data_IF_650597260155
#
_entry.id   IF_650597260155
#
_cell.length_a   1.000
_cell.length_b   1.000
_cell.length_c   1.000
_cell.angle_alpha   90.00
_cell.angle_beta   90.00
_cell.angle_gamma   90.00
#
_symmetry.space_group_name_H-M   'P 1'
#
loop_
_entity.id
_entity.type
_entity.pdbx_description
1 polymer ?
#
# COMPACT_ATOMS: atom_id res chain seq x y z
N UNK A 1 -43.12 18.90 8.52
CA UNK A 1 -41.94 19.56 8.62
C UNK A 1 -40.99 20.82 8.62
N UNK A 2 -40.09 20.64 10.15
CA UNK A 2 -39.68 21.94 10.30
C UNK A 2 -37.92 21.56 10.36
N UNK A 3 -37.91 22.35 9.13
CA UNK A 3 -35.99 22.73 9.31
C UNK A 3 -35.20 23.73 10.42
N UNK A 4 -34.01 23.02 10.60
CA UNK A 4 -33.44 24.49 11.26
C UNK A 4 -32.62 25.39 10.40
N UNK A 5 -32.91 26.30 11.46
CA UNK A 5 -32.90 27.76 10.36
C UNK A 5 -31.86 28.24 11.58
N UNK A 6 -30.96 29.20 11.32
CA UNK A 6 -29.89 29.70 11.84
C UNK A 6 -30.14 31.13 11.55
N UNK A 7 -30.54 31.72 13.10
CA UNK A 7 -30.72 33.56 12.58
C UNK A 7 -29.19 34.28 13.46
N UNK A 8 -29.44 35.19 13.51
CA UNK A 8 -28.07 36.30 14.21
C UNK A 8 -28.11 36.21 15.90
N UNK A 9 -28.86 35.82 16.44
CA UNK A 9 -29.39 35.23 18.16
C UNK A 9 -29.57 34.08 18.18
N UNK A 10 -29.37 32.75 17.33
CA UNK A 10 -29.61 31.83 17.71
C UNK A 10 -30.11 30.75 16.48
N UNK A 11 -30.77 29.79 16.96
CA UNK A 11 -31.36 28.43 16.49
C UNK A 11 -32.97 28.33 16.12
N UNK A 12 -33.94 28.65 14.59
CA UNK A 12 -34.96 28.11 14.98
C UNK A 12 -35.27 27.56 14.19
N UNK A 13 -36.92 27.18 14.34
CA UNK A 13 -37.48 25.99 13.08
C UNK A 13 -37.93 26.43 12.56
N UNK A 14 -37.81 26.99 10.90
CA UNK A 14 -38.73 26.69 9.80
C UNK A 14 -39.43 25.75 9.03
N UNK A 15 -40.65 26.37 9.15
CA UNK A 15 -41.77 25.44 8.74
C UNK A 15 -41.96 25.48 6.94
N UNK A 16 -41.91 23.94 6.65
CA UNK A 16 -41.33 23.80 5.08
C UNK A 16 -42.14 24.06 4.50
N UNK A 17 -42.54 24.52 3.48
CA UNK A 17 -44.35 24.66 3.03
C UNK A 17 -44.82 23.73 2.15
N UNK A 18 -43.80 23.28 1.54
CA UNK A 18 -44.36 22.14 0.83
C UNK A 18 -43.04 21.10 0.51
N UNK A 19 -43.54 19.37 1.30
CA UNK A 19 -42.96 18.47 1.13
C UNK A 19 -43.28 17.28 0.31
N UNK A 20 -42.39 17.34 -0.59
CA UNK A 20 -42.59 15.89 -1.57
C UNK A 20 -41.80 15.01 -0.93
N UNK A 21 -41.90 13.94 -1.93
CA UNK A 21 -40.86 12.70 -1.96
C UNK A 21 -39.75 13.05 -1.87
N UNK A 22 -38.74 14.11 -2.83
CA UNK A 22 -37.55 14.04 -3.07
C UNK A 22 -37.31 15.28 -2.70
N UNK A 23 -38.54 16.38 -2.36
CA UNK A 23 -37.62 17.99 -2.33
C UNK A 23 -38.57 19.02 -1.68
N UNK A 24 -38.33 19.71 -0.66
CA UNK A 24 -38.66 20.76 0.69
C UNK A 24 -38.53 22.14 -0.36
N UNK A 25 -39.72 22.92 -0.32
CA UNK A 25 -40.44 23.90 -0.79
C UNK A 25 -40.16 24.44 0.13
N UNK A 26 -39.50 25.97 -0.20
CA UNK A 26 -39.50 27.24 1.16
C UNK A 26 -39.51 28.07 0.06
N UNK A 27 -40.90 28.93 0.62
CA UNK A 27 -40.90 30.34 -0.41
C UNK A 27 -39.94 31.22 0.14
N UNK A 28 -39.90 31.30 1.03
CA UNK A 28 -39.24 32.86 1.42
C UNK A 28 -38.04 33.00 2.45
N UNK A 29 -36.70 32.14 1.84
CA UNK A 29 -35.45 31.88 2.68
C UNK A 29 -34.75 33.07 3.13
N UNK A 30 -34.72 33.04 3.97
CA UNK A 30 -34.04 34.22 4.74
C UNK A 30 -32.47 33.44 4.82
N UNK A 31 -31.82 33.99 4.09
CA UNK A 31 -29.82 33.36 4.42
C UNK A 31 -29.27 34.37 5.37
N UNK A 32 -28.65 34.30 6.85
CA UNK A 32 -28.24 34.97 7.58
C UNK A 32 -26.37 34.84 6.97
N UNK A 33 -26.33 36.35 6.93
CA UNK A 33 -24.90 36.54 6.59
C UNK A 33 -23.65 36.04 7.50
N UNK A 34 -24.56 35.28 8.50
CA UNK A 34 -23.49 34.89 10.05
C UNK A 34 -23.74 33.60 9.63
N UNK A 35 -25.13 32.84 9.10
CA UNK A 35 -24.67 31.47 8.31
C UNK A 35 -23.52 31.06 7.13
N UNK A 36 -23.15 32.42 6.64
CA UNK A 36 -21.99 32.20 5.27
C UNK A 36 -20.65 32.23 6.55
N UNK A 37 -20.29 33.57 7.17
CA UNK A 37 -19.60 33.05 8.27
C UNK A 37 -19.08 31.97 8.92
N UNK A 38 -19.99 31.36 9.72
CA UNK A 38 -19.72 30.51 10.61
C UNK A 38 -20.10 28.87 9.70
N UNK A 39 -20.48 29.18 8.45
CA UNK A 39 -19.72 27.59 7.58
C UNK A 39 -18.21 27.81 7.50
N UNK A 40 -17.75 29.28 6.92
CA UNK A 40 -16.04 29.02 6.55
C UNK A 40 -15.29 28.78 7.97
N UNK A 41 -16.17 29.26 9.12
CA UNK A 41 -15.50 29.06 10.72
C UNK A 41 -15.79 27.50 10.81
N UNK A 42 -16.48 26.95 10.98
CA UNK A 42 -16.86 25.57 11.05
C UNK A 42 -16.43 24.40 9.87
N UNK A 43 -16.21 24.72 8.98
CA UNK A 43 -15.60 24.32 7.79
C UNK A 43 -14.05 23.89 8.41
N UNK A 44 -13.06 24.73 8.84
CA UNK A 44 -12.13 23.72 9.67
C UNK A 44 -11.90 22.98 11.13
N UNK A 45 -12.80 22.82 11.40
CA UNK A 45 -12.77 21.72 12.86
C UNK A 45 -14.04 20.71 12.19
N UNK A 46 -14.96 19.85 11.53
CA UNK A 46 -15.34 19.36 10.87
C UNK A 46 -15.11 17.62 10.80
N UNK A 47 -15.31 16.86 11.61
CA UNK A 47 -14.66 15.08 11.63
C UNK A 47 -15.88 14.96 10.28
N UNK A 48 -15.17 14.24 9.22
CA UNK A 48 -15.94 13.52 8.34
C UNK A 48 -15.60 12.03 8.03
N UNK A 49 -15.97 11.64 7.75
CA UNK A 49 -15.77 10.12 7.36
C UNK A 49 -15.92 10.02 5.85
N UNK A 50 -14.23 9.08 5.77
CA UNK A 50 -13.18 9.25 4.28
C UNK A 50 -14.09 8.28 3.55
N UNK A 51 -13.50 8.36 2.47
CA UNK A 51 -13.42 6.84 1.32
C UNK A 51 -11.95 6.67 1.15
N UNK A 52 -11.47 5.74 1.37
CA UNK A 52 -10.37 5.24 0.43
C UNK A 52 -10.54 4.28 -1.04
N UNK A 53 -10.29 4.61 -2.28
CA UNK A 53 -10.68 3.89 -2.94
C UNK A 53 -8.89 3.80 -3.68
N UNK A 54 -8.40 2.22 -4.04
CA UNK A 54 -7.36 2.02 -4.68
C UNK A 54 -7.90 1.30 -5.74
N UNK A 55 -6.64 2.06 -7.00
CA UNK A 55 -6.65 1.56 -7.93
C UNK A 55 -5.14 1.31 -8.59
N UNK A 56 -5.17 -0.52 -9.01
CA UNK A 56 -4.08 -0.52 -9.33
C UNK A 56 -3.63 -0.85 -11.03
N UNK A 57 -2.76 -0.48 -11.80
CA UNK A 57 -2.30 -1.16 -12.84
C UNK A 57 -1.25 -1.75 -13.11
N UNK A 58 -1.38 -2.80 -13.57
CA UNK A 58 0.21 -3.48 -13.70
C UNK A 58 0.84 -2.99 -15.18
N UNK A 59 2.01 -3.22 -15.16
CA UNK A 59 3.08 -2.42 -16.16
C UNK A 59 4.35 -3.61 -16.20
N UNK A 60 4.23 -4.97 -17.15
CA UNK A 60 5.24 -5.30 -17.21
C UNK A 60 5.54 -6.02 -15.93
N UNK A 61 6.40 -5.22 -15.61
CA UNK A 61 7.63 -5.89 -13.85
C UNK A 61 7.17 -4.90 -12.84
N UNK A 62 6.55 -3.72 -13.25
CA UNK A 62 5.90 -2.65 -12.06
C UNK A 62 4.34 -2.45 -12.12
N UNK A 63 4.04 -2.33 -11.06
CA UNK A 63 2.88 -1.65 -10.23
C UNK A 63 2.91 -0.07 -10.16
N UNK A 64 1.56 -0.01 -10.84
CA UNK A 64 1.32 1.82 -10.51
C UNK A 64 0.50 1.79 -9.53
N UNK A 65 0.17 2.18 -8.39
CA UNK A 65 -1.09 2.29 -7.46
C UNK A 65 -1.78 3.84 -7.53
N UNK A 66 -2.89 3.98 -7.83
CA UNK A 66 -3.57 5.35 -7.44
C UNK A 66 -4.25 4.95 -6.11
N UNK A 67 -4.06 5.75 -5.07
CA UNK A 67 -4.75 5.99 -3.81
C UNK A 67 -5.69 6.86 -3.71
N UNK A 68 -7.08 6.67 -4.05
CA UNK A 68 -7.68 8.30 -3.82
C UNK A 68 -8.10 8.12 -2.32
N UNK A 69 -7.62 9.71 -1.49
CA UNK A 69 -8.66 9.87 -0.31
C UNK A 69 -9.72 10.83 -0.33
N UNK A 70 -10.71 11.13 0.15
CA UNK A 70 -11.84 12.07 -0.19
C UNK A 70 -12.68 11.76 0.66
N UNK A 71 -13.72 13.09 1.33
CA UNK A 71 -14.55 12.70 2.43
C UNK A 71 -15.87 11.66 1.75
N UNK A 72 -16.59 11.45 2.18
CA UNK A 72 -17.34 9.75 1.68
C UNK A 72 -18.53 10.61 0.85
N UNK A 73 -18.29 10.84 -0.32
CA UNK A 73 -19.35 11.47 -1.08
C UNK A 73 -19.55 10.87 -2.29
N UNK A 74 -21.02 10.39 -2.75
CA UNK A 74 -21.19 9.76 -4.06
C UNK A 74 -20.84 10.54 -5.20
N UNK A 75 -20.72 11.77 -5.22
CA UNK A 75 -20.56 12.54 -6.85
C UNK A 75 -19.00 12.23 -6.74
N UNK A 76 -18.37 12.38 -5.72
CA UNK A 76 -16.74 12.53 -5.87
C UNK A 76 -16.52 10.53 -6.06
N UNK A 77 -16.93 9.90 -5.86
CA UNK A 77 -16.69 8.06 -6.09
C UNK A 77 -17.20 7.93 -7.55
N UNK A 78 -18.00 8.74 -7.97
CA UNK A 78 -18.33 9.02 -9.48
C UNK A 78 -17.42 9.56 -10.06
N UNK A 79 -16.83 10.33 -9.86
CA UNK A 79 -15.69 11.14 -10.57
C UNK A 79 -14.48 10.56 -10.21
N UNK A 80 -13.61 9.65 -9.48
CA UNK A 80 -12.83 8.88 -9.39
C UNK A 80 -12.90 7.44 -10.35
N UNK A 81 -14.26 7.25 -10.59
CA UNK A 81 -14.58 5.75 -11.17
C UNK A 81 -14.54 6.36 -12.72
N UNK A 82 -14.93 8.03 -13.20
CA UNK A 82 -14.82 8.19 -14.21
C UNK A 82 -13.38 8.53 -15.00
N UNK A 83 -12.83 8.96 -13.78
CA UNK A 83 -11.57 9.07 -14.14
C UNK A 83 -10.30 7.94 -14.17
N UNK A 84 -10.46 7.32 -13.84
CA UNK A 84 -10.35 5.84 -13.99
C UNK A 84 -10.51 5.07 -15.43
N UNK A 85 -11.40 5.04 -15.55
CA UNK A 85 -11.86 4.75 -16.79
C UNK A 85 -10.87 5.19 -18.18
N UNK A 86 -10.47 6.43 -17.63
CA UNK A 86 -9.75 6.86 -18.92
C UNK A 86 -7.96 5.77 -18.96
N UNK A 87 -7.95 4.99 -17.83
CA UNK A 87 -6.37 4.78 -17.74
C UNK A 87 -6.73 3.20 -18.40
N UNK A 88 -6.75 1.99 -18.99
CA UNK A 88 -5.89 1.46 -19.58
C UNK A 88 -5.57 0.11 -18.52
N UNK A 89 -6.91 -0.87 -18.55
CA UNK A 89 -6.09 -2.04 -17.39
C UNK A 89 -5.72 -1.42 -15.61
N UNK A 90 -6.87 -0.13 -15.23
CA UNK A 90 -6.60 -0.22 -14.08
C UNK A 90 -7.42 -0.80 -13.40
N UNK A 91 -7.55 -1.51 -12.33
CA UNK A 91 -8.74 -2.00 -11.91
C UNK A 91 -8.60 -1.72 -9.89
N UNK A 92 -9.88 -1.68 -9.66
CA UNK A 92 -10.40 -0.83 -7.89
C UNK A 92 -9.86 -2.15 -7.81
N UNK A 93 -9.25 -2.23 -6.82
CA UNK A 93 -8.75 -2.93 -5.83
C UNK A 93 -9.97 -3.20 -4.25
N UNK A 94 -10.49 -4.08 -3.96
CA UNK A 94 -11.33 -3.85 -3.01
C UNK A 94 -10.33 -3.71 -1.41
N UNK A 95 -9.96 -2.74 -1.17
CA UNK A 95 -10.11 -1.98 -0.03
C UNK A 95 -10.41 -1.79 1.23
N UNK A 96 -10.24 -1.96 2.81
CA UNK A 96 -10.99 -1.85 3.91
C UNK A 96 -10.94 0.20 3.41
N UNK A 97 -11.80 0.55 4.07
CA UNK A 97 -11.74 1.95 4.77
C UNK A 97 -11.37 2.74 5.99
N UNK A 98 -11.26 3.79 6.40
CA UNK A 98 -10.84 4.07 7.58
C UNK A 98 -11.96 4.14 8.50
N UNK A 99 -12.16 3.37 9.46
CA UNK A 99 -13.00 3.04 10.97
C UNK A 99 -13.38 4.73 11.05
N UNK A 100 -12.83 5.30 11.58
CA UNK A 100 -12.85 6.52 12.18
C UNK A 100 -12.67 7.89 11.17
N UNK A 101 -13.70 8.59 11.93
CA UNK A 101 -13.84 10.10 11.07
C UNK A 101 -12.66 10.81 11.04
N UNK A 102 -12.12 11.89 10.13
CA UNK A 102 -10.97 12.40 9.88
C UNK A 102 -11.38 13.86 9.99
N UNK A 103 -10.23 14.81 10.84
CA UNK A 103 -10.36 16.37 10.65
C UNK A 103 -10.18 16.54 8.98
N UNK A 104 -11.34 17.43 8.98
CA UNK A 104 -11.38 18.41 7.41
C UNK A 104 -10.10 19.30 7.61
N UNK A 105 -9.16 18.93 6.35
CA UNK A 105 -8.11 19.94 5.93
C UNK A 105 -6.69 19.23 6.81
N UNK A 106 -6.92 18.37 7.47
CA UNK A 106 -5.72 17.45 7.72
C UNK A 106 -5.09 16.62 6.59
N UNK A 107 -3.63 16.70 6.75
CA UNK A 107 -2.66 15.83 5.86
C UNK A 107 -2.55 14.61 6.18
N UNK A 108 -2.30 14.15 5.32
CA UNK A 108 -2.01 12.13 5.23
C UNK A 108 -0.15 12.31 4.31
N UNK A 109 0.13 11.23 4.58
CA UNK A 109 1.27 10.79 4.01
C UNK A 109 0.87 8.89 3.44
N UNK A 110 1.52 8.48 2.82
CA UNK A 110 1.43 7.06 2.81
C UNK A 110 2.86 6.51 2.39
N UNK A 111 3.10 5.39 3.44
CA UNK A 111 4.14 4.51 3.38
C UNK A 111 3.53 3.13 2.71
N UNK A 112 4.89 2.83 2.30
CA UNK A 112 5.05 1.88 1.53
C UNK A 112 6.21 1.24 1.43
N UNK A 113 6.50 0.30 2.16
CA UNK A 113 8.28 -0.06 2.79
C UNK A 113 8.99 -0.03 0.81
N UNK A 114 8.18 -0.61 -0.06
CA UNK A 114 8.59 -0.91 -0.77
C UNK A 114 8.64 -0.50 -2.27
N UNK A 115 8.03 1.22 -2.09
CA UNK A 115 7.77 1.72 -3.16
C UNK A 115 9.41 2.76 -3.98
N UNK A 116 9.15 2.63 -4.94
CA UNK A 116 10.49 3.28 -5.70
C UNK A 116 9.53 4.68 -5.29
N UNK A 117 8.42 5.28 -5.60
CA UNK A 117 8.20 6.65 -5.74
C UNK A 117 6.89 6.87 -5.34
N UNK A 118 6.82 7.61 -4.42
CA UNK A 118 5.15 8.18 -4.19
C UNK A 118 5.37 9.75 -4.40
N UNK A 119 4.29 9.91 -5.18
CA UNK A 119 3.47 11.30 -5.59
C UNK A 119 2.40 11.50 -5.73
N UNK A 120 1.87 12.58 -5.29
CA UNK A 120 2.45 14.10 -4.20
C UNK A 120 3.08 13.15 -2.54
N UNK A 121 3.88 13.45 -2.14
CA UNK A 121 4.38 13.03 -0.66
C UNK A 121 2.99 13.47 0.22
N UNK A 122 2.44 14.07 0.47
CA UNK A 122 1.59 14.22 1.21
C UNK A 122 0.00 14.73 0.47
N UNK A 123 -1.21 14.19 0.59
CA UNK A 123 -2.52 14.94 0.44
C UNK A 123 -2.87 15.65 1.36
N UNK A 124 -4.27 16.57 1.48
CA UNK A 124 -5.31 16.81 2.05
C UNK A 124 -6.47 16.53 1.72
N UNK A 125 -6.64 15.90 3.34
CA UNK A 125 -8.53 15.97 2.92
C UNK A 125 -9.41 16.88 2.75
N UNK A 126 -9.27 17.27 1.43
CA UNK A 126 -10.37 18.50 1.52
C UNK A 126 -11.42 18.67 0.94
N UNK A 127 -12.52 19.26 0.82
CA UNK A 127 -13.66 18.93 -0.13
C UNK A 127 -13.40 19.58 -1.30
N UNK A 128 -13.22 19.13 -2.54
CA UNK A 128 -13.58 19.50 -3.50
C UNK A 128 -14.59 19.10 -4.50
N UNK A 129 -15.40 20.08 -5.35
CA UNK A 129 -16.24 20.05 -6.39
C UNK A 129 -15.73 19.14 -7.93
N UNK A 130 -14.42 18.83 -7.59
CA UNK A 130 -13.84 18.30 -8.95
C UNK A 130 -12.71 16.68 -8.18
N UNK A 131 -12.16 16.34 -9.15
CA UNK A 131 -11.36 15.14 -8.75
C UNK A 131 -11.10 14.99 -7.42
N UNK A 132 -10.55 14.14 -6.69
CA UNK A 132 -9.73 14.29 -5.53
C UNK A 132 -8.47 13.37 -5.72
N UNK A 133 -8.02 14.26 -4.66
CA UNK A 133 -6.41 13.89 -4.42
C UNK A 133 -6.07 12.91 -4.25
N UNK A 134 -5.09 12.11 -4.70
CA UNK A 134 -4.33 11.17 -4.87
C UNK A 134 -3.33 10.32 -4.80
N UNK A 135 -2.45 9.71 -4.07
CA UNK A 135 -1.19 9.25 -4.29
C UNK A 135 -1.18 8.58 -5.33
N UNK A 136 -0.15 8.83 -5.87
CA UNK A 136 0.72 7.82 -7.52
C UNK A 136 1.45 7.09 -6.73
N UNK A 137 1.56 5.68 -6.95
CA UNK A 137 2.76 5.05 -5.98
C UNK A 137 3.51 4.09 -7.61
N UNK A 138 4.31 4.45 -7.73
CA UNK A 138 5.44 3.00 -8.67
C UNK A 138 6.11 2.41 -7.90
N UNK A 139 5.86 0.85 -7.82
CA UNK A 139 6.43 -0.13 -7.28
C UNK A 139 6.58 -1.50 -7.99
N UNK A 140 7.38 -2.52 -7.62
CA UNK A 140 7.79 -3.44 -7.63
C UNK A 140 6.13 -4.87 -7.68
N UNK A 141 6.54 -5.91 -8.81
CA UNK A 141 4.70 -6.45 -8.13
C UNK A 141 5.04 -7.17 -6.90
N UNK A 142 5.54 -7.11 -6.11
CA UNK A 142 5.33 -8.26 -5.26
C UNK A 142 4.18 -7.64 -3.82
N UNK A 143 4.09 -8.57 -2.75
CA UNK A 143 3.23 -8.47 -1.86
C UNK A 143 3.45 -7.25 -0.71
N UNK A 144 2.40 -6.26 -0.36
CA UNK A 144 2.76 -4.95 -0.23
C UNK A 144 1.60 -4.31 0.80
N UNK A 145 2.26 -4.25 1.67
CA UNK A 145 1.50 -3.45 2.89
C UNK A 145 1.58 -2.20 2.63
N UNK A 146 0.60 -1.46 2.97
CA UNK A 146 0.23 0.22 2.78
C UNK A 146 -0.37 0.57 3.86
N UNK A 147 0.44 1.59 4.63
CA UNK A 147 0.06 2.33 5.78
C UNK A 147 -0.18 4.21 5.11
N UNK A 148 -1.31 4.39 5.81
CA UNK A 148 -1.84 6.03 5.70
C UNK A 148 -1.54 6.72 7.04
N UNK A 149 -0.91 7.46 6.53
CA UNK A 149 -0.33 8.04 8.16
C UNK A 149 -0.63 9.70 8.41
N UNK A 150 -1.81 9.81 9.62
CA UNK A 150 -1.96 10.92 9.79
C UNK A 150 -1.05 12.29 10.22
N UNK A 151 -1.66 13.32 10.18
CA UNK A 151 -0.74 14.39 10.85
C UNK A 151 -0.01 14.50 12.47
N UNK A 152 -0.48 13.52 13.09
CA UNK A 152 -0.45 13.11 14.54
C UNK A 152 1.04 11.97 14.28
N UNK A 153 1.39 11.58 13.45
CA UNK A 153 2.08 10.55 12.86
C UNK A 153 1.65 8.80 13.46
N UNK A 154 0.36 8.88 13.66
CA UNK A 154 -0.17 7.84 13.81
C UNK A 154 -0.92 6.53 12.50
N UNK A 155 -0.55 5.68 12.62
CA UNK A 155 -1.38 5.27 11.55
C UNK A 155 -2.70 4.80 11.72
N UNK A 156 -3.82 5.41 10.88
CA UNK A 156 -4.82 5.61 10.65
C UNK A 156 -6.08 4.92 9.98
N UNK A 157 -4.68 4.01 8.62
CA UNK A 157 -5.14 3.06 7.83
C UNK A 157 -4.13 1.82 7.46
N UNK A 158 -4.26 0.65 7.38
CA UNK A 158 -3.37 -0.37 7.07
C UNK A 158 -4.14 -1.30 6.11
N UNK A 159 -3.31 -1.91 4.96
CA UNK A 159 -3.95 -3.11 4.54
C UNK A 159 -2.45 -3.73 3.73
N UNK A 160 -3.21 -4.97 3.69
CA UNK A 160 -2.12 -5.37 3.09
C UNK A 160 -2.30 -6.26 1.54
N UNK A 161 -1.38 -6.32 0.67
CA UNK A 161 -2.18 -6.11 -0.77
C UNK A 161 -1.00 -7.64 -1.03
N UNK A 162 -1.96 -8.72 -1.57
CA UNK A 162 -1.46 -10.04 -1.89
C UNK A 162 -1.36 -9.85 -3.14
N UNK A 163 0.02 -10.41 -3.46
CA UNK A 163 0.33 -10.35 -5.10
C UNK A 163 -0.60 -11.17 -6.31
N UNK A 164 -1.48 -11.89 -6.06
CA UNK A 164 -2.27 -13.62 -6.63
C UNK A 164 -3.79 -12.61 -6.48
N UNK A 165 -3.75 -11.62 -5.50
CA UNK A 165 -5.17 -10.45 -5.88
C UNK A 165 -5.38 -9.71 -7.05
N UNK A 166 -4.89 -9.48 -7.18
CA UNK A 166 -4.64 -8.44 -8.50
C UNK A 166 -3.83 -8.83 -9.90
N UNK A 167 -3.11 -10.00 -10.20
CA UNK A 167 -2.29 -10.63 -11.18
C UNK A 167 -3.32 -11.71 -11.34
N UNK A 168 -4.59 -11.30 -11.95
CA UNK A 168 -5.44 -12.45 -12.78
C UNK A 168 -5.40 -12.07 -14.26
N UNK A 169 -4.34 -13.41 -14.75
CA UNK A 169 -4.09 -13.64 -16.01
C UNK A 169 -3.22 -12.89 -16.55
N UNK A 170 -2.00 -13.97 -16.23
CA UNK A 170 -1.19 -14.21 -17.92
C UNK A 170 -0.73 -15.25 -17.56
N UNK A 171 -1.08 -16.38 -18.48
CA UNK A 171 -0.51 -17.89 -18.31
C UNK A 171 -1.67 -18.64 -17.55
N UNK A 172 -2.99 -18.84 -17.93
CA UNK A 172 -3.60 -20.13 -18.13
C UNK A 172 -2.80 -21.28 -18.49
N UNK A 173 -2.45 -22.21 -17.79
CA UNK A 173 -2.66 -23.32 -17.89
C UNK A 173 -2.43 -24.39 -16.69
N UNK A 174 -3.29 -24.92 -16.55
CA UNK A 174 -3.71 -26.66 -15.65
C UNK A 174 -2.60 -26.93 -14.70
N UNK A 175 -2.83 -26.67 -13.26
CA UNK A 175 -2.81 -28.28 -12.77
C UNK A 175 -2.90 -27.99 -11.30
N UNK A 176 -4.24 -29.05 -11.09
CA UNK A 176 -4.23 -29.52 -9.70
C UNK A 176 -3.45 -30.05 -8.62
N UNK A 177 -3.00 -29.63 -7.56
CA UNK A 177 -2.71 -30.64 -6.34
C UNK A 177 -2.71 -29.57 -5.32
N UNK A 178 -3.91 -29.65 -4.36
CA UNK A 178 -4.02 -30.84 -2.85
C UNK A 178 -3.04 -29.33 -1.99
N UNK A 179 -3.65 -28.69 -1.11
CA UNK A 179 -3.54 -29.10 0.64
C UNK A 179 -2.57 -28.68 1.25
N UNK A 180 -2.63 -28.17 2.29
CA UNK A 180 -1.53 -27.78 3.38
C UNK A 180 -1.39 -26.06 3.92
N UNK A 181 -1.85 -25.59 5.00
CA UNK A 181 -1.95 -24.78 5.54
C UNK A 181 -0.69 -25.11 6.45
N UNK A 182 0.39 -24.24 6.49
CA UNK A 182 1.63 -24.82 7.57
C UNK A 182 0.74 -23.65 8.53
N UNK A 183 0.75 -24.41 9.70
CA UNK A 183 0.81 -23.86 11.51
C UNK A 183 2.09 -22.87 11.63
N UNK A 184 1.39 -21.29 12.02
CA UNK A 184 2.43 -21.11 12.86
C UNK A 184 3.04 -21.67 13.49
N UNK A 185 4.18 -22.06 13.49
CA UNK A 185 5.50 -22.57 14.48
C UNK A 185 6.49 -21.20 14.92
N UNK A 186 6.48 -20.84 15.85
CA UNK A 186 7.57 -19.90 16.36
C UNK A 186 8.03 -20.41 16.99
N UNK A 187 9.24 -21.19 16.25
CA UNK A 187 10.63 -21.10 16.66
C UNK A 187 11.47 -20.35 16.17
N UNK A 188 12.36 -19.17 16.95
CA UNK A 188 13.64 -18.97 16.02
C UNK A 188 14.75 -19.89 15.75
N UNK A 189 14.56 -20.54 14.43
CA UNK A 189 15.52 -21.68 13.58
C UNK A 189 16.88 -20.85 13.53
N UNK A 190 17.95 -21.71 13.26
CA UNK A 190 18.99 -21.32 13.09
C UNK A 190 18.79 -20.85 11.86
N UNK A 191 19.62 -19.57 10.97
CA UNK A 191 19.49 -18.68 9.90
C UNK A 191 19.64 -20.05 8.89
N UNK A 192 19.85 -20.87 8.54
CA UNK A 192 20.35 -22.00 7.68
C UNK A 192 18.84 -22.56 7.80
N UNK A 193 18.35 -22.68 9.03
CA UNK A 193 16.68 -23.52 8.70
C UNK A 193 15.88 -22.12 7.92
N UNK A 194 16.02 -21.15 8.57
CA UNK A 194 15.29 -20.11 7.86
C UNK A 194 15.63 -19.99 6.37
N UNK A 195 16.65 -19.86 6.08
CA UNK A 195 17.14 -19.83 4.39
C UNK A 195 16.13 -20.56 4.05
N UNK A 196 16.12 -22.13 4.57
CA UNK A 196 15.46 -23.37 4.01
C UNK A 196 14.57 -23.27 3.82
N UNK A 197 13.35 -22.56 4.69
CA UNK A 197 12.56 -22.40 4.14
C UNK A 197 11.65 -21.58 3.73
N UNK A 198 12.19 -20.09 3.12
CA UNK A 198 12.10 -20.04 2.61
C UNK A 198 12.64 -19.83 1.28
N UNK A 199 13.88 -20.67 0.61
CA UNK A 199 14.29 -20.99 0.25
C UNK A 199 13.29 -20.80 -1.54
N UNK A 200 12.42 -21.24 -1.58
CA UNK A 200 11.41 -21.27 -2.65
C UNK A 200 10.96 -19.74 -2.77
N UNK A 201 10.75 -19.36 -2.01
CA UNK A 201 9.71 -18.16 -1.91
C UNK A 201 10.83 -16.70 -2.27
N UNK A 202 12.03 -17.28 -1.74
CA UNK A 202 13.46 -15.94 -2.36
C UNK A 202 13.34 -16.58 -3.76
N UNK A 203 13.37 -17.66 -4.20
CA UNK A 203 13.81 -17.76 -6.10
C UNK A 203 12.54 -17.22 -6.36
N UNK A 204 11.37 -17.03 -6.21
CA UNK A 204 11.02 -16.47 -6.90
C UNK A 204 10.33 -15.10 -6.70
N UNK A 205 10.78 -14.16 -5.86
CA UNK A 205 10.90 -13.33 -5.61
C UNK A 205 11.99 -11.73 -5.86
N UNK A 206 12.94 -12.88 -5.30
CA UNK A 206 14.17 -11.63 -5.33
C UNK A 206 14.24 -11.47 -6.78
N UNK A 207 14.71 -9.86 -7.00
CA UNK A 207 14.88 -9.12 -8.38
C UNK A 207 16.29 -9.31 -8.97
N UNK A 208 16.70 -8.92 -10.47
CA UNK A 208 17.81 -8.82 -10.67
C UNK A 208 18.66 -8.23 -9.86
N UNK A 209 18.34 -6.96 -9.66
CA UNK A 209 19.21 -5.92 -9.09
C UNK A 209 19.64 -6.52 -8.06
N UNK A 210 18.69 -7.12 -6.97
CA UNK A 210 18.90 -7.65 -5.80
C UNK A 210 19.71 -8.56 -5.73
N UNK A 211 19.94 -9.76 -6.18
CA UNK A 211 20.61 -10.82 -6.86
C UNK A 211 21.94 -10.34 -7.06
N UNK A 212 22.42 -8.97 -8.11
CA UNK A 212 23.58 -9.28 -8.53
C UNK A 212 24.33 -8.15 -7.24
N UNK A 213 23.91 -7.18 -6.34
CA UNK A 213 24.00 -6.43 -5.37
C UNK A 213 24.56 -7.84 -4.14
N UNK A 214 23.86 -8.08 -4.17
CA UNK A 214 24.08 -9.87 -3.10
C UNK A 214 25.00 -10.55 -3.51
N UNK A 215 25.04 -10.61 -4.69
CA UNK A 215 26.36 -11.36 -4.96
C UNK A 215 27.61 -10.84 -4.62
N UNK A 216 28.03 -9.51 -5.23
CA UNK A 216 28.52 -8.85 -4.63
C UNK A 216 29.16 -8.53 -3.40
N UNK A 217 27.96 -8.07 -2.39
CA UNK A 217 27.77 -8.15 -0.81
C UNK A 217 28.31 -9.53 -0.48
N UNK A 218 28.37 -10.63 -1.10
CA UNK A 218 28.48 -12.21 -0.76
C UNK A 218 30.08 -12.60 -0.68
N UNK A 219 30.44 -12.30 -1.98
CA UNK A 219 32.18 -12.26 -2.05
C UNK A 219 33.28 -11.07 -1.26
N UNK A 220 32.46 -9.73 -0.87
CA UNK A 220 33.15 -8.80 -0.12
C UNK A 220 33.03 -9.67 1.18
N UNK A 221 32.06 -9.67 1.65
CA UNK A 221 32.45 -10.46 3.71
C UNK A 221 33.03 -11.85 3.08
N UNK A 222 33.45 -12.16 2.35
CA UNK A 222 34.26 -13.51 2.16
C UNK A 222 33.39 -14.87 2.34
N UNK A 223 31.95 -15.27 1.84
CA UNK A 223 31.09 -15.78 2.27
C UNK A 223 31.17 -16.73 0.37
N UNK A 224 31.56 -16.16 -0.66
CA UNK A 224 31.62 -17.13 -1.72
C UNK A 224 33.23 -16.30 -2.05
N UNK A 225 33.92 -17.15 -3.23
CA UNK A 225 35.67 -16.86 -3.38
C UNK A 225 34.88 -15.77 -5.01
N UNK A 226 36.13 -15.88 -5.62
CA UNK A 226 35.54 -15.11 -6.67
C UNK A 226 35.51 -15.78 -8.21
N UNK A 227 35.78 -17.43 -8.05
CA UNK A 227 35.60 -18.44 -8.92
C UNK A 227 34.30 -18.75 -8.85
N UNK A 228 33.19 -18.86 -7.36
CA UNK A 228 31.85 -19.19 -7.34
C UNK A 228 31.65 -17.73 -8.22
N UNK A 229 31.56 -16.55 -7.49
CA UNK A 229 31.52 -16.16 -8.41
C UNK A 229 30.30 -15.25 -9.60
N UNK A 230 31.96 -15.75 -10.47
CA UNK A 230 32.46 -15.87 -11.41
C UNK A 230 31.30 -16.61 -12.50
N UNK A 231 31.40 -18.06 -11.83
CA UNK A 231 30.23 -19.10 -12.23
C UNK A 231 29.20 -18.44 -12.41
N UNK A 232 28.40 -17.94 -11.21
CA UNK A 232 27.26 -17.48 -10.87
C UNK A 232 26.67 -16.26 -11.82
N UNK A 233 27.63 -15.63 -11.86
CA UNK A 233 27.31 -14.19 -12.94
C UNK A 233 26.86 -15.22 -14.40
N UNK A 234 27.46 -16.04 -14.84
CA UNK A 234 27.22 -16.47 -16.18
C UNK A 234 26.02 -16.99 -16.61
N UNK A 235 24.96 -17.44 -15.20
CA UNK A 235 23.71 -17.44 -15.45
C UNK A 235 22.68 -16.46 -15.73
N UNK A 236 22.06 -16.86 -16.67
CA UNK A 236 20.98 -15.99 -17.36
C UNK A 236 19.56 -15.89 -16.59
N UNK A 237 19.51 -16.98 -16.55
CA UNK A 237 17.94 -17.21 -15.96
C UNK A 237 18.14 -16.85 -14.66
N UNK A 238 17.01 -15.83 -14.42
CA UNK A 238 17.05 -14.70 -12.86
C UNK A 238 16.69 -15.99 -11.55
N UNK A 239 15.93 -17.01 -11.88
CA UNK A 239 15.62 -17.87 -10.98
C UNK A 239 16.40 -18.94 -10.98
N UNK A 240 17.18 -20.03 -11.52
CA UNK A 240 18.62 -20.32 -11.87
C UNK A 240 19.21 -19.79 -10.99
N UNK A 241 19.56 -18.54 -10.97
CA UNK A 241 20.59 -17.59 -10.51
C UNK A 241 20.42 -17.58 -9.13
N UNK A 242 19.28 -17.56 -8.61
CA UNK A 242 18.67 -17.33 -7.42
C UNK A 242 19.22 -18.58 -6.84
N UNK A 243 18.91 -19.75 -7.15
CA UNK A 243 18.90 -21.21 -6.71
C UNK A 243 20.14 -21.37 -6.29
N UNK A 244 21.37 -20.83 -7.40
CA UNK A 244 22.72 -21.15 -7.32
C UNK A 244 23.48 -20.36 -5.81
N UNK A 245 22.76 -19.06 -5.78
CA UNK A 245 22.96 -18.16 -4.64
C UNK A 245 23.06 -18.88 -3.28
N UNK A 246 21.60 -19.22 -3.31
CA UNK A 246 20.86 -19.79 -2.04
C UNK A 246 21.27 -21.11 -1.38
N UNK A 247 21.68 -21.84 -2.10
CA UNK A 247 21.89 -23.26 -2.26
C UNK A 247 23.49 -23.33 -2.07
N UNK A 248 24.25 -22.07 -2.28
CA UNK A 248 25.76 -22.14 -2.30
C UNK A 248 25.89 -21.76 -0.85
N UNK A 249 25.33 -20.59 -0.27
CA UNK A 249 25.20 -20.32 0.98
C UNK A 249 24.76 -21.45 1.76
N UNK A 250 24.05 -21.73 2.01
CA UNK A 250 23.25 -23.21 2.45
C UNK A 250 24.26 -24.20 2.56
N UNK A 251 25.06 -24.26 1.58
CA UNK A 251 25.89 -25.82 2.00
C UNK A 251 27.41 -24.80 2.93
N UNK A 252 27.45 -23.54 3.05
CA UNK A 252 28.31 -23.16 4.04
C UNK A 252 28.33 -22.77 5.43
N UNK A 253 27.25 -22.71 5.52
CA UNK A 253 25.99 -23.32 6.59
C UNK A 253 25.87 -22.14 7.58
N UNK A 254 25.15 -22.43 9.04
CA UNK A 254 24.58 -20.85 9.48
C UNK A 254 25.34 -19.35 9.13
N UNK A 255 26.82 -19.33 9.53
CA UNK A 255 27.58 -18.31 9.74
C UNK A 255 27.25 -17.29 8.23
N UNK A 256 27.53 -18.33 7.38
CA UNK A 256 26.79 -17.96 6.15
C UNK A 256 25.72 -17.61 5.42
N UNK A 257 25.15 -18.62 6.03
CA UNK A 257 23.47 -18.09 6.10
C UNK A 257 22.84 -16.65 7.08
N UNK A 258 23.27 -16.57 7.54
CA UNK A 258 23.29 -15.05 8.80
C UNK A 258 23.79 -14.00 8.05
N UNK A 259 24.90 -14.30 7.52
CA UNK A 259 25.54 -13.07 6.52
C UNK A 259 24.66 -12.75 5.27
N UNK A 260 24.41 -13.75 4.45
CA UNK A 260 23.28 -13.30 3.55
C UNK A 260 22.17 -12.86 4.02
N UNK A 261 21.46 -12.97 4.87
CA UNK A 261 19.98 -12.69 5.92
C UNK A 261 20.11 -11.34 6.16
N UNK A 262 21.54 -10.72 6.89
CA UNK A 262 21.91 -9.39 7.16
C UNK A 262 22.08 -8.51 5.88
N UNK A 263 22.89 -8.96 5.03
CA UNK A 263 23.21 -8.63 3.48
C UNK A 263 21.61 -8.41 3.15
N UNK A 264 20.73 -9.08 2.76
CA UNK A 264 19.59 -9.21 2.64
C UNK A 264 18.61 -7.97 2.85
N UNK A 265 18.41 -8.38 4.12
CA UNK A 265 18.00 -6.96 4.91
C UNK A 265 18.16 -5.84 5.13
N UNK A 266 19.45 -5.05 4.53
CA UNK A 266 20.29 -4.15 3.82
C UNK A 266 19.62 -3.67 2.77
N UNK A 267 19.86 -5.26 1.62
CA UNK A 267 19.73 -4.56 0.51
C UNK A 267 17.69 -4.22 0.17
N UNK A 268 17.24 -5.50 0.58
CA UNK A 268 15.74 -5.38 0.11
C UNK A 268 15.21 -5.91 1.49
N UNK A 269 14.57 -4.72 2.65
CA UNK A 269 14.33 -4.76 3.99
C UNK A 269 12.64 -5.80 3.86
N UNK A 270 12.05 -5.33 2.35
CA UNK A 270 10.66 -5.10 2.10
C UNK A 270 10.84 -7.20 1.94
N UNK A 271 11.48 -7.30 0.97
CA UNK A 271 11.56 -9.15 0.68
C UNK A 271 11.75 -9.47 2.11
N UNK A 272 12.65 -9.47 2.86
CA UNK A 272 12.95 -9.82 4.28
C UNK A 272 11.99 -9.90 5.00
N UNK A 273 10.98 -8.67 5.43
CA UNK A 273 9.15 -8.84 6.07
C UNK A 273 8.76 -9.27 5.59
N UNK A 274 8.86 -10.06 3.95
CA UNK A 274 7.76 -10.66 3.27
C UNK A 274 7.99 -12.43 3.38
N UNK A 275 9.70 -12.35 3.61
CA UNK A 275 10.27 -13.50 3.83
C UNK A 275 9.79 -14.37 5.06
N UNK A 276 9.37 -13.27 6.62
CA UNK A 276 9.62 -13.27 7.60
C UNK A 276 11.33 -13.62 8.37
N UNK A 277 12.25 -13.05 7.79
CA UNK A 277 13.61 -13.44 7.96
C UNK A 277 13.48 -12.72 8.96
N UNK A 278 13.66 -12.96 10.36
CA UNK A 278 14.48 -11.86 11.38
C UNK A 278 16.10 -11.92 11.12
N UNK A 279 16.49 -10.48 11.09
CA UNK A 279 18.13 -10.60 10.97
C UNK A 279 18.35 -10.88 12.40
N UNK A 280 19.25 -11.89 12.67
CA UNK A 280 20.29 -11.70 13.42
C UNK A 280 20.95 -10.50 13.95
N UNK A 281 20.81 -10.22 14.61
CA UNK A 281 21.78 -8.57 14.50
C UNK A 281 22.90 -8.80 15.26
N UNK A 282 23.75 -9.29 14.35
CA UNK A 282 24.89 -9.27 14.10
C UNK A 282 25.46 -8.14 13.30
N UNK A 283 25.98 -6.97 13.51
CA UNK A 283 26.76 -6.13 12.13
C UNK A 283 27.53 -6.48 11.70
N UNK A 284 27.54 -6.73 9.99
CA UNK A 284 28.41 -6.74 8.99
C UNK A 284 29.77 -6.36 9.36
#
# INVERSE_FOLDING_TARGET
>A
MKILHVEEHGVSLEEVHEVTRFHAKILHPKFSAISVILSYIFFWNVDVHCELMLYLTVKRETLISRLYLFPSNPGQIQAVEQQESKFQGSKRFPNTRPEQSFKLNSSFRLNIPCSTSITPPRIHLIHRDTTPSFFKVDMEITGIEMELIGDDERIVWKETLQKYEYISDTHSTSAVLGAGGPAESSLTGSAEQQLHSVRTEFVKRVSRPVLNELLDGLLQHTVINQQEMESVKVIAERAEKALDIIDMVLRKGNESCSRMINLLGELDPCLCSLLQINSVGVPT
#
